data_IF_145361068438
#
_entry.id   IF_145361068438
#
_cell.length_a   1.000
_cell.length_b   1.000
_cell.length_c   1.000
_cell.angle_alpha   90.00
_cell.angle_beta   90.00
_cell.angle_gamma   90.00
#
_symmetry.space_group_name_H-M   'P 1'
#
loop_
_entity.id
_entity.type
_entity.pdbx_description
1 polymer ?
#
# COMPACT_ATOMS: atom_id res chain seq x y z
N UNK A 1 6.35 -5.46 1.18
CA UNK A 1 6.73 -4.01 1.21
C UNK A 1 6.19 -3.35 -0.51
N UNK A 2 5.26 -2.50 -0.62
CA UNK A 2 4.80 -2.12 -1.69
C UNK A 2 5.95 -1.11 -2.79
N UNK A 3 6.26 -1.76 -3.77
CA UNK A 3 7.06 -1.31 -4.95
C UNK A 3 6.43 -1.38 -6.14
N UNK A 4 6.85 -0.95 -7.23
CA UNK A 4 7.21 -0.87 -9.00
C UNK A 4 8.05 -2.38 -9.24
N UNK A 5 7.88 -2.99 -10.61
CA UNK A 5 8.23 -4.49 -10.79
C UNK A 5 10.03 -4.32 -10.53
N UNK A 6 10.51 -2.83 -10.87
CA UNK A 6 11.94 -2.81 -10.62
C UNK A 6 12.54 -2.39 -9.45
N UNK A 7 12.04 -2.08 -8.61
CA UNK A 7 11.79 -1.58 -6.88
C UNK A 7 13.05 -0.19 -7.06
N UNK A 8 12.50 0.50 -8.40
CA UNK A 8 13.15 1.70 -8.08
C UNK A 8 11.99 2.63 -7.68
N UNK A 9 10.57 2.61 -7.64
CA UNK A 9 9.55 3.40 -6.87
C UNK A 9 8.78 2.27 -5.52
N UNK A 10 9.78 2.56 -4.16
CA UNK A 10 9.23 1.78 -3.01
C UNK A 10 8.51 2.39 -2.02
N UNK A 11 7.23 2.33 -1.67
CA UNK A 11 6.92 2.87 -0.93
C UNK A 11 7.32 2.61 0.51
N UNK A 12 6.88 3.23 1.71
CA UNK A 12 7.31 3.08 3.35
C UNK A 12 6.62 2.32 3.61
N UNK A 13 6.96 1.25 4.74
CA UNK A 13 6.43 0.36 5.41
C UNK A 13 5.38 0.74 5.91
N UNK A 14 3.89 0.30 5.52
CA UNK A 14 2.87 0.66 6.59
C UNK A 14 2.44 -0.20 7.48
N UNK A 15 2.61 0.08 8.98
CA UNK A 15 2.82 -0.60 9.84
C UNK A 15 1.62 -0.28 11.08
N UNK A 16 0.54 -0.94 11.33
CA UNK A 16 -0.82 -0.93 11.81
C UNK A 16 -0.59 -1.78 13.19
N UNK A 17 -0.57 -0.96 14.30
CA UNK A 17 -0.56 -1.84 15.66
C UNK A 17 -1.75 -0.98 16.83
N UNK A 18 -1.88 -1.87 17.59
CA UNK A 18 -2.65 -1.14 18.39
C UNK A 18 -2.53 -0.01 19.48
N UNK A 19 -1.16 0.07 20.01
CA UNK A 19 -0.33 1.07 20.47
C UNK A 19 -0.81 2.81 19.90
N UNK A 20 -0.97 3.37 20.58
CA UNK A 20 -0.30 4.88 19.74
C UNK A 20 0.28 5.21 19.77
N UNK A 21 1.65 4.99 20.43
CA UNK A 21 2.90 5.10 20.97
C UNK A 21 3.46 3.78 21.17
N UNK A 22 3.71 2.79 20.40
CA UNK A 22 4.87 1.90 20.50
C UNK A 22 5.96 2.27 21.40
N UNK A 23 6.18 1.01 22.80
CA UNK A 23 7.45 1.40 23.00
C UNK A 23 8.33 1.17 22.31
N UNK A 24 8.47 0.30 21.24
CA UNK A 24 9.51 -0.69 20.55
C UNK A 24 9.94 0.50 19.27
N UNK A 25 9.33 1.89 19.11
CA UNK A 25 9.49 3.05 18.50
C UNK A 25 9.71 4.25 19.13
N UNK A 26 9.99 4.07 20.40
CA UNK A 26 10.46 5.19 20.95
C UNK A 26 12.02 5.70 20.82
N UNK A 27 11.66 6.83 20.80
CA UNK A 27 13.47 6.87 20.17
C UNK A 27 14.20 6.70 18.89
N UNK A 28 13.10 5.72 18.01
CA UNK A 28 13.45 5.67 16.84
C UNK A 28 13.13 6.67 15.69
N UNK A 29 13.86 6.87 15.05
CA UNK A 29 13.31 7.51 13.39
C UNK A 29 13.45 6.29 12.62
N UNK A 30 12.13 5.81 12.13
CA UNK A 30 12.05 4.97 11.18
C UNK A 30 11.26 5.27 9.73
N UNK A 31 11.68 4.55 8.62
CA UNK A 31 11.25 5.05 7.43
C UNK A 31 10.18 4.67 7.50
N UNK A 32 8.72 4.03 8.13
CA UNK A 32 7.63 3.57 8.37
C UNK A 32 6.69 4.27 8.46
N UNK A 33 5.41 4.11 7.46
CA UNK A 33 4.01 5.05 7.82
C UNK A 33 3.38 4.27 9.06
N UNK A 34 3.19 4.70 10.34
CA UNK A 34 2.82 4.16 11.20
C UNK A 34 1.15 4.78 11.31
N UNK A 35 0.18 3.74 12.00
CA UNK A 35 -1.43 3.80 11.65
C UNK A 35 -1.96 2.95 13.05
N UNK A 36 -2.19 3.53 14.31
CA UNK A 36 -2.94 2.73 14.96
C UNK A 36 -3.85 2.75 14.93
N UNK A 37 -4.21 1.58 15.29
CA UNK A 37 -5.70 0.92 14.60
C UNK A 37 -6.14 -0.63 15.87
N UNK A 38 -7.54 -0.21 16.47
CA UNK A 38 -7.47 -1.22 17.72
C UNK A 38 -7.70 -2.81 17.53
N UNK A 39 -7.96 -3.06 16.09
CA UNK A 39 -7.71 -4.34 15.59
C UNK A 39 -6.40 -4.81 15.26
N UNK A 40 -5.66 -4.11 14.86
CA UNK A 40 -3.91 -4.33 14.59
C UNK A 40 -3.19 -5.30 13.44
N UNK A 41 -4.47 -4.97 12.32
CA UNK A 41 -4.68 -5.24 10.62
C UNK A 41 -5.46 -4.58 9.88
N UNK A 42 -5.04 -4.59 8.38
CA UNK A 42 -5.23 -3.98 7.76
C UNK A 42 -6.91 -3.91 7.61
N UNK A 43 -7.61 -2.92 7.94
CA UNK A 43 -9.20 -3.05 7.49
C UNK A 43 -9.58 -2.32 6.18
N UNK A 44 -10.80 -2.10 5.26
CA UNK A 44 -10.90 -1.39 4.44
C UNK A 44 -10.74 0.13 4.40
N UNK A 45 -11.38 0.68 5.83
CA UNK A 45 -10.83 2.30 5.99
C UNK A 45 -9.78 2.27 5.88
N UNK A 46 -8.99 1.85 6.54
CA UNK A 46 -7.08 2.10 6.72
C UNK A 46 -6.79 1.67 5.44
N UNK A 47 -7.15 0.72 4.63
CA UNK A 47 -6.86 0.76 3.11
C UNK A 47 -6.98 1.79 2.15
N UNK A 48 -8.43 2.26 2.68
CA UNK A 48 -9.00 3.22 1.37
C UNK A 48 -7.93 4.63 2.22
N UNK A 49 -7.74 5.00 2.83
CA UNK A 49 -7.41 6.07 3.71
C UNK A 49 -5.75 5.90 2.98
N UNK A 50 -5.40 4.67 3.18
CA UNK A 50 -3.41 4.85 2.48
C UNK A 50 -3.66 4.76 0.80
N UNK A 51 -4.86 4.13 0.28
CA UNK A 51 -4.84 4.22 -1.12
C UNK A 51 -4.63 5.56 -1.50
N UNK A 52 -5.82 5.82 -1.29
CA UNK A 52 -5.76 7.75 -1.70
C UNK A 52 -5.14 8.72 -1.27
N UNK A 53 -4.68 8.60 -0.03
CA UNK A 53 -3.63 9.50 0.74
C UNK A 53 -1.98 9.25 0.39
N UNK A 54 -1.99 7.67 0.11
CA UNK A 54 -0.25 7.38 0.02
C UNK A 54 0.00 7.02 -1.31
N UNK A 55 -0.90 6.04 -1.68
CA UNK A 55 -0.78 5.46 -2.81
C UNK A 55 -0.59 6.04 -3.90
N UNK A 56 -1.62 6.93 -4.24
CA UNK A 56 -2.32 7.37 -5.78
C UNK A 56 -1.10 8.99 -5.44
N UNK A 57 -1.19 9.57 -4.88
CA UNK A 57 -0.26 10.44 -4.36
C UNK A 57 1.47 10.24 -4.72
N UNK A 58 1.76 9.22 -4.50
CA UNK A 58 3.35 8.75 -4.37
C UNK A 58 3.40 8.13 -5.80
N UNK A 59 2.41 7.51 -6.72
CA UNK A 59 2.86 7.29 -7.94
C UNK A 59 2.70 8.63 -8.88
N UNK A 60 1.40 9.38 -9.04
CA UNK A 60 1.68 10.34 -9.44
C UNK A 60 3.16 11.02 -9.49
N UNK A 61 3.72 11.50 -8.11
CA UNK A 61 4.80 12.12 -8.05
C UNK A 61 5.79 11.46 -9.03
N UNK A 62 5.75 10.11 -8.38
CA UNK A 62 6.86 9.37 -8.94
C UNK A 62 6.75 9.12 -10.54
N UNK A 63 5.94 8.90 -11.08
CA UNK A 63 5.44 9.07 -12.46
C UNK A 63 6.19 10.73 -13.46
N UNK A 64 5.26 11.38 -12.40
CA UNK A 64 5.71 12.51 -13.15
C UNK A 64 7.28 13.57 -12.94
N UNK A 65 7.91 12.55 -11.76
CA UNK A 65 9.28 13.13 -12.04
C UNK A 65 10.13 12.48 -12.95
N UNK A 66 9.76 11.52 -13.44
CA UNK A 66 10.20 10.50 -14.46
C UNK A 66 10.12 10.57 -16.16
N UNK A 67 8.84 11.66 -15.90
CA UNK A 67 8.38 11.91 -16.94
C UNK A 67 7.78 10.66 -17.78
N UNK A 68 7.20 9.85 -16.96
CA UNK A 68 6.14 8.34 -17.10
C UNK A 68 4.81 8.79 -17.30
N UNK A 69 3.86 8.01 -18.18
CA UNK A 69 2.46 8.35 -18.32
C UNK A 69 2.03 8.10 -17.18
N UNK A 70 0.38 8.92 -16.76
CA UNK A 70 0.36 8.83 -14.93
C UNK A 70 -0.37 7.50 -15.05
N UNK A 71 -0.68 6.94 -16.17
CA UNK A 71 -1.70 5.65 -15.87
C UNK A 71 -0.60 4.61 -15.61
N UNK A 72 -1.02 3.71 -14.18
CA UNK A 72 -0.65 2.59 -13.73
C UNK A 72 -0.90 1.32 -13.22
N UNK A 73 -0.72 0.14 -13.16
CA UNK A 73 -1.47 -0.97 -12.55
C UNK A 73 -1.23 -1.03 -11.32
N UNK A 74 -2.16 -1.47 -10.69
CA UNK A 74 -2.00 -2.13 -8.96
C UNK A 74 -2.38 -2.87 -8.87
N UNK A 75 -1.43 -4.12 -8.58
CA UNK A 75 -1.67 -5.52 -8.44
C UNK A 75 -1.90 -6.53 -6.86
N UNK A 76 -2.78 -6.44 -6.30
CA UNK A 76 -3.05 -6.91 -4.90
C UNK A 76 -3.23 -8.33 -5.08
N UNK A 77 -2.90 -8.70 -3.62
CA UNK A 77 -3.56 -10.26 -3.36
C UNK A 77 -5.13 -10.32 -3.15
N UNK A 78 -5.68 -11.44 -3.02
CA UNK A 78 -7.16 -11.62 -3.13
C UNK A 78 -7.53 -11.64 -1.68
N UNK A 79 -7.40 -10.29 -1.09
CA UNK A 79 -8.21 -10.28 -0.06
C UNK A 79 -9.24 -9.60 0.48
N UNK A 80 -9.92 -9.72 1.24
CA UNK A 80 -11.57 -8.92 1.33
C UNK A 80 -11.31 -7.72 1.77
N UNK A 81 -10.31 -7.20 2.74
CA UNK A 81 -10.34 -5.99 2.82
C UNK A 81 -9.74 -5.18 1.93
N UNK A 82 -9.33 -5.47 0.90
CA UNK A 82 -9.00 -4.70 -0.47
C UNK A 82 -9.77 -4.78 -1.79
N UNK A 83 -11.37 -4.78 -1.13
CA UNK A 83 -12.22 -4.86 -1.99
C UNK A 83 -13.14 -3.04 -1.15
N UNK A 84 -12.77 -1.89 -1.48
CA UNK A 84 -13.15 -0.71 -1.22
C UNK A 84 -14.33 -0.09 -2.32
N UNK A 85 -14.72 0.60 -2.20
CA UNK A 85 -15.57 1.55 -2.78
C UNK A 85 -14.21 2.28 -4.16
N UNK A 86 -14.68 2.63 -4.87
CA UNK A 86 -13.91 3.11 -6.27
C UNK A 86 -11.94 3.42 -5.85
N UNK A 87 -12.23 1.82 -6.22
CA UNK A 87 -10.73 0.83 -6.37
C UNK A 87 -10.09 1.73 -7.74
N UNK A 88 -11.01 2.15 -8.80
CA UNK A 88 -10.51 2.55 -10.19
C UNK A 88 -10.98 3.91 -10.27
N UNK A 89 -9.38 4.52 -10.00
CA UNK A 89 -9.11 5.67 -9.84
C UNK A 89 -8.91 6.19 -11.03
N UNK A 90 -9.08 6.92 -12.22
CA UNK A 90 -8.86 7.83 -13.47
C UNK A 90 -7.92 7.44 -14.00
N UNK A 91 -6.49 6.94 -13.52
CA UNK A 91 -5.41 6.76 -14.13
C UNK A 91 -5.30 5.25 -13.22
N UNK A 92 -5.24 5.00 -12.34
CA UNK A 92 -4.90 3.63 -11.55
C UNK A 92 -5.85 2.56 -11.61
N UNK A 93 -5.53 1.33 -12.70
CA UNK A 93 -6.03 -0.23 -12.32
C UNK A 93 -6.05 -0.90 -11.16
N UNK A 94 -7.21 -1.22 -10.76
CA UNK A 94 -6.32 -2.38 -9.50
C UNK A 94 -6.73 -4.03 -10.22
N UNK A 95 -5.77 -4.60 -10.08
CA UNK A 95 -6.15 -6.08 -10.38
C UNK A 95 -6.01 -6.78 -9.52
N UNK A 96 -6.73 -7.78 -9.22
CA UNK A 96 -6.40 -9.09 -8.12
C UNK A 96 -5.63 -10.40 -8.52
N UNK A 97 -4.32 -10.65 -7.90
CA UNK A 97 -4.25 -12.12 -8.37
C UNK A 97 -5.07 -13.07 -8.03
N UNK A 98 -4.84 -14.22 -8.86
CA UNK A 98 -6.39 -15.31 -8.49
C UNK A 98 -5.95 -16.04 -7.13
N UNK A 99 -7.21 -16.62 -6.21
CA UNK A 99 -6.93 -17.27 -5.11
C UNK A 99 -5.40 -18.54 -5.28
N UNK A 100 -5.40 -18.35 -3.95
CA UNK A 100 -4.03 -19.42 -4.04
C UNK A 100 -2.59 -19.53 -4.51
N UNK A 101 -2.35 -18.00 -5.28
CA UNK A 101 -1.02 -17.99 -5.82
C UNK A 101 -0.16 -16.74 -4.92
N UNK A 102 -0.75 -16.45 -4.08
CA UNK A 102 0.07 -15.18 -2.96
C UNK A 102 1.59 -15.38 -2.88
N UNK A 103 1.84 -16.86 -2.16
CA UNK A 103 3.03 -16.94 -2.12
C UNK A 103 4.22 -17.11 -3.03
N UNK A 104 3.91 -17.67 -3.94
CA UNK A 104 4.38 -17.76 -5.67
C UNK A 104 4.82 -16.40 -6.04
N UNK A 105 3.59 -15.42 -6.24
CA UNK A 105 3.25 -14.22 -7.10
C UNK A 105 4.10 -12.94 -5.82
N UNK A 106 3.74 -13.07 -4.56
CA UNK A 106 4.06 -12.39 -3.61
C UNK A 106 5.27 -12.23 -3.12
N UNK A 107 6.46 -12.30 -3.48
CA UNK A 107 7.78 -12.78 -2.79
C UNK A 107 7.53 -11.55 -1.32
N UNK A 108 7.38 -10.53 -0.96
CA UNK A 108 6.81 -9.74 0.45
C UNK A 108 5.90 -9.73 0.86
N UNK A 109 4.81 -10.79 0.91
CA UNK A 109 3.92 -11.76 1.47
C UNK A 109 4.52 -12.28 2.91
#
# INVERSE_FOLDING_TARGET
PCSNVIGTHKLNLFVISKAKNPRAFKNLNLPVDYKNQSKAWMIKSVFSEWFHGTFIPSVKKFNKKHNLSKNALFILNNCPEHTIDNLNHSFIRVMFLPPNVTQILQPTD
#
